data_IF_471433194026
#
_entry.id   IF_471433194026
#
_cell.length_a   1.000
_cell.length_b   1.000
_cell.length_c   1.000
_cell.angle_alpha   90.00
_cell.angle_beta   90.00
_cell.angle_gamma   90.00
#
_symmetry.space_group_name_H-M   'P 1'
#
loop_
_entity.id
_entity.type
_entity.pdbx_description
1 polymer ?
#
# COMPACT_ATOMS: atom_id res chain seq x y z
N UNK A 1 20.18 0.20 -11.05
CA UNK A 1 20.05 -0.55 -9.53
C UNK A 1 19.18 -1.54 -9.09
N UNK A 2 17.66 -1.09 -9.16
CA UNK A 2 16.07 -1.88 -9.14
C UNK A 2 16.43 -3.03 -9.74
N UNK A 3 16.22 -3.01 -11.01
CA UNK A 3 16.11 -3.98 -11.53
C UNK A 3 17.49 -5.27 -11.73
N UNK A 4 18.90 -4.68 -11.16
CA UNK A 4 19.58 -5.88 -10.32
C UNK A 4 18.98 -6.89 -9.23
N UNK A 5 18.52 -5.55 -8.27
CA UNK A 5 17.98 -6.13 -6.62
C UNK A 5 17.15 -7.31 -7.26
N UNK A 6 16.21 -6.62 -7.80
CA UNK A 6 14.68 -7.44 -8.15
C UNK A 6 15.71 -8.87 -8.42
N UNK A 7 16.04 -8.45 -10.05
CA UNK A 7 16.39 -10.07 -10.43
C UNK A 7 17.25 -10.90 -9.81
N UNK A 8 18.10 -10.86 -8.60
CA UNK A 8 19.00 -11.18 -7.52
C UNK A 8 17.88 -11.84 -6.55
N UNK A 9 17.08 -10.65 -6.17
CA UNK A 9 15.86 -11.30 -5.21
C UNK A 9 15.19 -12.59 -5.44
N UNK A 10 14.65 -12.45 -6.72
CA UNK A 10 13.76 -13.57 -7.71
C UNK A 10 14.40 -14.99 -7.79
N UNK A 11 15.91 -14.54 -8.35
CA UNK A 11 16.85 -15.97 -8.20
C UNK A 11 17.13 -16.23 -6.89
N UNK A 12 16.96 -15.63 -5.88
CA UNK A 12 17.25 -15.94 -4.18
C UNK A 12 15.83 -17.42 -3.87
N UNK A 13 15.45 -17.19 -4.53
CA UNK A 13 13.73 -17.37 -4.42
C UNK A 13 12.07 -16.86 -4.12
N UNK A 14 12.42 -15.48 -4.33
CA UNK A 14 11.15 -14.86 -3.94
C UNK A 14 10.41 -14.75 -5.06
N UNK A 15 8.86 -15.17 -5.01
CA UNK A 15 8.40 -15.57 -6.21
C UNK A 15 7.19 -13.80 -6.32
N UNK A 16 7.62 -13.18 -5.45
CA UNK A 16 6.57 -11.86 -5.80
C UNK A 16 8.42 -10.84 -5.41
N UNK A 17 8.23 -9.53 -5.77
CA UNK A 17 8.78 -8.75 -5.21
C UNK A 17 8.26 -7.39 -5.54
N UNK A 18 8.09 -6.59 -4.20
CA UNK A 18 7.62 -5.35 -3.78
C UNK A 18 8.92 -3.84 -3.87
N UNK A 19 8.24 -3.17 -4.77
CA UNK A 19 9.03 -1.59 -5.35
C UNK A 19 8.16 -0.60 -4.45
N UNK A 20 8.54 0.13 -3.69
CA UNK A 20 8.41 2.06 -3.67
C UNK A 20 8.56 2.86 -4.82
N UNK A 21 7.01 3.16 -4.89
CA UNK A 21 6.51 4.15 -5.39
C UNK A 21 5.88 5.29 -4.49
N UNK A 22 6.85 6.11 -5.13
CA UNK A 22 6.36 7.34 -3.91
C UNK A 22 6.70 8.91 -4.50
N UNK A 23 6.97 8.72 -5.99
CA UNK A 23 7.20 9.91 -6.37
C UNK A 23 7.39 10.21 -8.40
N UNK A 24 6.78 10.83 -8.82
CA UNK A 24 6.53 10.74 -10.36
C UNK A 24 7.63 9.72 -11.07
N UNK A 25 9.28 10.16 -10.79
CA UNK A 25 10.40 9.45 -11.30
C UNK A 25 10.25 7.99 -10.45
N UNK A 26 9.65 7.27 -9.82
CA UNK A 26 9.60 6.42 -9.20
C UNK A 26 8.72 5.51 -10.26
N UNK A 27 7.42 6.47 -10.39
CA UNK A 27 6.61 6.27 -11.46
C UNK A 27 6.67 5.38 -12.93
N UNK A 28 7.68 6.45 -13.32
CA UNK A 28 7.78 6.57 -14.73
C UNK A 28 8.94 5.46 -14.70
N UNK A 29 9.87 5.12 -13.52
CA UNK A 29 10.82 3.85 -13.91
C UNK A 29 10.06 2.28 -13.84
N UNK A 30 8.86 2.36 -13.31
CA UNK A 30 8.28 1.18 -13.07
C UNK A 30 8.45 0.24 -14.66
N UNK A 31 7.37 0.77 -15.76
CA UNK A 31 7.42 -0.06 -17.09
C UNK A 31 8.93 -0.22 -17.70
N UNK A 32 9.97 0.72 -17.40
CA UNK A 32 11.26 0.38 -17.90
C UNK A 32 12.24 -0.65 -16.82
N UNK A 33 11.50 -0.72 -15.49
CA UNK A 33 12.04 -1.27 -14.56
C UNK A 33 11.28 -3.52 -15.36
N UNK A 34 10.20 -2.91 -15.31
CA UNK A 34 9.77 -4.48 -16.19
C UNK A 34 10.20 -4.89 -17.36
N UNK A 35 9.99 -4.20 -18.20
CA UNK A 35 10.50 -4.51 -19.54
C UNK A 35 12.13 -4.77 -19.14
N UNK A 36 13.22 -4.39 -18.99
CA UNK A 36 14.74 -4.59 -18.50
C UNK A 36 14.45 -6.45 -18.10
N UNK A 37 13.13 -6.68 -17.13
CA UNK A 37 13.55 -7.87 -16.15
C UNK A 37 13.07 -8.73 -17.18
N UNK A 38 12.18 -8.53 -18.15
CA UNK A 38 11.63 -9.57 -19.10
C UNK A 38 12.97 -9.70 -20.11
N UNK A 39 13.39 -8.56 -20.83
CA UNK A 39 14.49 -8.79 -21.63
C UNK A 39 15.19 -9.90 -20.56
N UNK A 40 16.03 -10.19 -19.30
CA UNK A 40 16.98 -10.45 -18.80
C UNK A 40 16.43 -12.35 -18.44
N UNK A 41 14.82 -12.55 -19.16
CA UNK A 41 13.86 -13.56 -18.55
C UNK A 41 13.81 -13.33 -16.98
N UNK A 42 13.40 -12.85 -16.52
CA UNK A 42 13.37 -12.65 -15.39
C UNK A 42 11.64 -11.74 -15.23
N UNK A 43 10.77 -12.75 -14.98
CA UNK A 43 9.32 -12.91 -14.99
C UNK A 43 8.71 -12.59 -13.65
N UNK A 44 9.10 -11.80 -12.25
CA UNK A 44 8.81 -11.28 -11.35
C UNK A 44 7.44 -10.34 -11.22
N UNK A 45 6.38 -11.27 -10.96
CA UNK A 45 5.42 -9.68 -10.75
C UNK A 45 6.05 -9.03 -9.21
N UNK A 46 5.50 -7.70 -9.55
CA UNK A 46 5.66 -6.48 -9.09
C UNK A 46 5.13 -5.59 -8.32
N UNK A 47 5.10 -6.18 -7.42
CA UNK A 47 3.96 -4.87 -5.91
C UNK A 47 4.42 -3.71 -6.14
N UNK A 48 3.63 -2.71 -5.99
CA UNK A 48 3.85 -1.12 -6.13
C UNK A 48 3.19 -0.75 -4.74
N UNK A 49 4.43 -0.58 -3.85
CA UNK A 49 4.39 0.24 -2.75
C UNK A 49 4.38 1.81 -2.22
N UNK A 50 2.43 2.35 -2.22
CA UNK A 50 2.27 3.54 -2.47
C UNK A 50 1.74 4.18 -1.37
N UNK A 51 2.62 5.40 -1.10
CA UNK A 51 2.32 6.12 0.25
C UNK A 51 1.68 7.68 -0.23
N UNK A 52 0.62 8.49 0.52
CA UNK A 52 0.28 9.66 0.72
C UNK A 52 -0.13 10.36 -1.03
N UNK A 53 0.83 10.41 -2.02
CA UNK A 53 0.39 10.63 -3.38
C UNK A 53 0.07 9.57 -4.47
N UNK A 54 -0.04 8.21 -3.57
CA UNK A 54 -0.07 7.18 -4.57
C UNK A 54 -1.54 6.95 -5.53
N UNK A 55 -2.51 8.02 -5.35
CA UNK A 55 -3.74 8.37 -6.34
C UNK A 55 -3.23 8.95 -7.65
N UNK A 56 -2.58 10.06 -7.25
CA UNK A 56 -1.89 10.56 -8.30
C UNK A 56 -0.95 9.69 -9.50
N UNK A 57 0.09 9.49 -8.25
CA UNK A 57 1.27 8.56 -9.49
C UNK A 57 0.45 8.00 -10.12
N UNK A 58 -0.59 6.87 -9.45
CA UNK A 58 -1.25 5.93 -10.64
C UNK A 58 -2.25 6.55 -12.02
N UNK A 59 -2.92 7.96 -11.36
CA UNK A 59 -3.68 8.39 -12.05
C UNK A 59 -2.36 8.96 -13.29
N UNK A 60 -1.67 9.84 -13.06
CA UNK A 60 -0.67 10.63 -13.50
C UNK A 60 0.18 9.60 -14.76
N UNK A 61 0.64 8.28 -14.50
CA UNK A 61 1.19 7.20 -14.91
C UNK A 61 0.50 6.14 -14.77
N UNK A 62 -0.58 6.06 -15.87
CA UNK A 62 -0.80 5.11 -16.38
C UNK A 62 -0.17 3.69 -16.88
N UNK A 63 1.04 3.76 -17.74
CA UNK A 63 1.70 2.81 -17.45
C UNK A 63 2.28 2.19 -16.57
N UNK A 64 2.49 2.74 -15.01
CA UNK A 64 2.99 2.49 -14.01
C UNK A 64 1.76 1.52 -13.31
N UNK A 65 0.28 1.95 -13.38
CA UNK A 65 -0.61 1.20 -13.11
C UNK A 65 -0.72 0.15 -13.70
N UNK A 66 -0.53 -0.34 -14.98
CA UNK A 66 -0.48 -1.28 -15.84
C UNK A 66 0.80 -2.42 -15.78
N UNK A 67 1.52 -1.81 -15.57
CA UNK A 67 2.93 -2.93 -15.09
C UNK A 67 3.08 -2.89 -14.53
N UNK A 68 2.54 -2.36 -12.95
CA UNK A 68 2.66 -3.77 -11.97
C UNK A 68 1.57 -4.54 -11.85
N UNK A 69 2.08 -5.60 -11.10
CA UNK A 69 1.07 -6.57 -11.07
C UNK A 69 0.20 -6.90 -9.62
N UNK A 70 0.32 -5.71 -8.80
CA UNK A 70 -0.14 -5.10 -7.50
C UNK A 70 0.08 -4.38 -6.70
N UNK A 71 -1.30 -3.58 -6.14
CA UNK A 71 -1.03 -2.45 -5.65
C UNK A 71 -1.15 -2.72 -3.89
N UNK A 72 -0.24 -2.17 -3.38
CA UNK A 72 -0.50 -2.10 -1.92
C UNK A 72 -0.61 -0.65 -1.68
N UNK A 73 -1.60 -0.56 -0.77
CA UNK A 73 -2.32 0.93 -0.30
C UNK A 73 -2.30 0.68 1.49
N UNK A 74 -2.03 1.80 2.26
CA UNK A 74 -2.43 1.73 3.21
C UNK A 74 -2.83 3.21 4.10
N UNK A 75 -4.27 2.84 4.68
CA UNK A 75 -5.62 3.71 4.60
C UNK A 75 -5.00 4.72 5.60
N UNK A 76 -3.82 4.66 6.49
CA UNK A 76 -2.98 5.51 7.49
C UNK A 76 -2.40 6.76 7.09
N UNK A 77 -1.99 6.19 5.31
CA UNK A 77 -0.89 6.94 4.62
C UNK A 77 -1.79 7.77 3.29
N UNK A 78 -3.11 7.51 3.52
CA UNK A 78 -3.65 8.03 2.02
C UNK A 78 -4.14 9.43 2.77
N UNK A 79 -3.76 10.04 3.20
CA UNK A 79 -4.75 11.56 3.88
C UNK A 79 -5.28 11.50 4.99
N UNK A 80 -6.13 12.46 5.47
CA UNK A 80 -6.90 12.88 6.69
C UNK A 80 -8.70 12.95 6.08
N UNK A 81 -9.43 12.61 6.80
CA UNK A 81 -10.81 12.64 7.00
C UNK A 81 -11.42 12.33 5.71
N UNK A 82 -12.39 13.35 5.16
CA UNK A 82 -12.70 12.73 3.73
C UNK A 82 -12.35 13.25 2.45
N UNK A 83 -10.43 13.50 2.46
CA UNK A 83 -9.78 13.28 1.73
C UNK A 83 -9.35 11.48 1.85
N UNK A 84 -9.10 10.93 2.87
CA UNK A 84 -8.74 9.58 3.35
C UNK A 84 -9.24 9.03 2.24
N UNK A 85 -10.94 8.69 2.55
CA UNK A 85 -11.66 8.04 1.61
C UNK A 85 -11.67 8.22 0.14
N UNK A 86 -11.74 9.58 -0.34
CA UNK A 86 -11.93 9.89 -1.68
C UNK A 86 -10.33 9.54 -2.62
N UNK A 87 -8.97 9.53 -1.61
CA UNK A 87 -7.78 9.63 -2.30
C UNK A 87 -7.83 7.43 -1.98
N UNK A 88 -8.58 6.79 -1.41
CA UNK A 88 -8.45 5.18 -1.13
C UNK A 88 -9.04 4.73 -2.26
N UNK A 89 -10.52 5.57 -2.67
CA UNK A 89 -11.37 5.21 -3.46
C UNK A 89 -10.88 4.95 -4.55
N UNK A 90 -10.32 6.37 -5.16
CA UNK A 90 -9.56 6.97 -6.24
C UNK A 90 -8.59 5.23 -6.47
N UNK A 91 -7.77 5.13 -5.92
CA UNK A 91 -6.67 3.70 -5.94
C UNK A 91 -7.77 2.64 -6.33
N UNK A 92 -8.60 2.30 -5.34
CA UNK A 92 -9.45 1.06 -5.82
C UNK A 92 -9.98 1.39 -6.81
N UNK A 93 -10.76 2.29 -7.44
CA UNK A 93 -11.18 2.51 -8.73
C UNK A 93 -9.75 1.82 -9.59
N UNK A 94 -9.06 2.71 -9.77
CA UNK A 94 -8.02 2.22 -10.48
C UNK A 94 -7.82 1.10 -10.67
N UNK A 95 -7.27 0.29 -9.30
CA UNK A 95 -7.20 -1.24 -9.34
C UNK A 95 -8.32 -2.33 -10.12
N UNK A 96 -9.48 -1.51 -9.87
CA UNK A 96 -10.72 -2.39 -10.58
C UNK A 96 -10.27 -2.29 -12.43
N UNK A 97 -10.38 -0.71 -12.73
CA UNK A 97 -9.99 -0.65 -13.93
C UNK A 97 -9.09 -0.89 -14.77
N UNK A 98 -7.84 -1.18 -13.81
CA UNK A 98 -6.31 -2.63 -14.53
C UNK A 98 -6.79 -3.90 -14.10
N UNK A 99 -8.18 -4.03 -13.45
CA UNK A 99 -7.90 -5.46 -12.62
C UNK A 99 -6.72 -6.00 -11.93
N UNK A 100 -6.49 -4.99 -11.20
CA UNK A 100 -5.09 -5.62 -10.17
C UNK A 100 -5.80 -5.80 -9.23
N UNK A 101 -4.94 -6.57 -8.34
CA UNK A 101 -5.16 -7.39 -6.91
C UNK A 101 -4.48 -5.70 -5.73
N UNK A 102 -5.20 -5.69 -4.96
CA UNK A 102 -4.62 -4.59 -4.16
C UNK A 102 -4.30 -5.34 -2.37
N UNK A 103 -3.35 -5.12 -1.98
CA UNK A 103 -3.26 -5.05 -0.36
C UNK A 103 -3.46 -4.03 -0.16
N UNK A 104 -4.32 -4.75 1.43
CA UNK A 104 -4.66 -2.92 2.22
C UNK A 104 -3.90 -3.67 3.79
N UNK A 105 -2.91 -2.64 3.54
CA UNK A 105 -1.48 -3.07 4.35
C UNK A 105 -1.64 -2.06 5.81
N UNK A 106 -2.19 -2.22 6.53
CA UNK A 106 -2.23 -1.35 8.31
C UNK A 106 -0.69 -1.88 8.55
N UNK A 107 -0.27 -0.44 9.47
CA UNK A 107 0.98 -0.99 10.09
C UNK A 107 1.16 0.15 11.26
N UNK A 108 1.12 -0.56 12.81
CA UNK A 108 1.10 -0.02 13.48
C UNK A 108 2.13 1.60 13.74
N UNK A 109 2.83 1.52 13.04
CA UNK A 109 4.00 3.02 12.70
C UNK A 109 2.77 4.12 12.15
N UNK A 110 2.30 3.47 11.06
CA UNK A 110 1.33 4.93 10.35
C UNK A 110 -0.42 4.52 11.26
N UNK A 111 -0.73 3.71 12.32
CA UNK A 111 -2.36 3.75 12.53
C UNK A 111 -3.05 4.82 12.38
N UNK A 112 -4.18 4.88 12.20
CA UNK A 112 -5.31 5.82 12.39
C UNK A 112 -5.23 6.45 13.72
N UNK A 113 -4.82 7.74 13.86
CA UNK A 113 -5.12 8.10 15.37
C UNK A 113 -6.11 8.50 15.43
N UNK A 114 -7.34 9.12 14.85
CA UNK A 114 -8.61 8.80 15.13
C UNK A 114 -9.27 7.84 15.21
N UNK A 115 -8.76 7.01 15.12
CA UNK A 115 -9.38 5.25 15.23
C UNK A 115 -9.12 5.23 16.68
N UNK A 116 -7.85 5.25 17.13
CA UNK A 116 -7.21 4.67 18.30
C UNK A 116 -7.67 5.68 19.28
N UNK A 117 -7.77 6.95 18.92
CA UNK A 117 -8.14 7.99 20.03
C UNK A 117 -9.69 7.77 20.40
N UNK A 118 -10.41 7.09 19.61
CA UNK A 118 -11.99 6.79 19.51
C UNK A 118 -11.90 5.54 20.51
N UNK A 119 -10.89 4.67 20.59
CA UNK A 119 -10.98 2.96 20.55
C UNK A 119 -10.58 3.40 22.18
N UNK A 120 -9.67 3.84 22.82
CA UNK A 120 -9.35 4.57 23.97
C UNK A 120 -10.21 5.14 24.64
N UNK A 121 -10.64 6.04 24.13
CA UNK A 121 -11.87 6.98 24.85
C UNK A 121 -13.40 5.57 24.89
N UNK A 122 -13.17 4.98 24.28
CA UNK A 122 -14.32 3.84 24.39
C UNK A 122 -13.99 2.84 25.73
N UNK A 123 -12.27 2.32 25.24
CA UNK A 123 -12.05 2.30 26.48
C UNK A 123 -12.09 2.50 27.96
N UNK A 124 -11.77 3.53 28.12
CA UNK A 124 -12.10 4.58 29.71
C UNK A 124 -13.71 3.98 30.08
N UNK A 125 -14.68 4.18 29.72
CA UNK A 125 -15.91 3.91 29.81
C UNK A 125 -16.08 2.75 30.30
N UNK A 126 -15.76 1.47 30.36
CA UNK A 126 -15.36 0.37 29.98
C UNK A 126 -15.16 -0.15 31.95
N UNK A 127 -16.44 -1.02 32.21
CA UNK A 127 -16.43 -1.68 33.71
C UNK A 127 -14.98 -2.15 33.72
N UNK A 128 -14.47 -2.41 33.16
CA UNK A 128 -13.20 -3.50 32.51
C UNK A 128 -12.07 -3.00 31.50
N UNK A 129 -11.49 -1.59 31.67
CA UNK A 129 -10.28 -1.51 30.81
C UNK A 129 -9.46 -1.82 30.25
N UNK A 130 -9.47 -2.33 28.90
CA UNK A 130 -7.95 -3.32 28.51
C UNK A 130 -6.82 -2.25 28.54
N UNK A 131 -5.89 -2.60 28.74
CA UNK A 131 -4.36 -2.40 28.73
C UNK A 131 -3.98 -1.46 27.12
N UNK A 132 -3.41 -0.10 27.08
CA UNK A 132 -2.88 0.54 26.30
C UNK A 132 -2.60 -0.29 24.99
N UNK A 133 -1.74 -1.18 24.92
CA UNK A 133 -1.55 -2.45 23.64
C UNK A 133 -2.46 -3.11 23.52
N UNK A 134 -3.31 -3.66 24.10
CA UNK A 134 -5.00 -4.64 23.49
C UNK A 134 -5.54 -3.49 22.53
N UNK A 135 -5.58 -2.53 23.43
CA UNK A 135 -6.55 -1.15 22.29
C UNK A 135 -5.87 -1.29 21.28
N UNK A 136 -4.39 -0.65 21.07
CA UNK A 136 -3.78 -1.07 19.94
C UNK A 136 -3.88 -1.89 18.85
N UNK A 137 -3.24 -3.36 19.78
CA UNK A 137 -3.59 -4.43 18.63
C UNK A 137 -5.24 -4.24 17.70
N UNK A 138 -6.78 -3.87 18.78
CA UNK A 138 -7.55 -3.78 18.16
C UNK A 138 -7.41 -2.62 17.16
N UNK A 139 -6.87 -1.60 17.44
CA UNK A 139 -7.18 -0.53 16.35
C UNK A 139 -6.39 -1.09 15.60
N UNK A 140 -5.70 -1.59 15.10
CA UNK A 140 -4.87 -2.74 13.92
C UNK A 140 -5.98 -3.41 13.16
N UNK A 141 -6.39 -3.99 13.87
CA UNK A 141 -7.34 -5.12 13.71
C UNK A 141 -9.08 -4.32 12.45
N UNK A 142 -9.36 -3.43 13.30
CA UNK A 142 -10.44 -2.44 12.90
C UNK A 142 -10.09 -1.30 12.20
N UNK A 143 -8.85 -0.74 12.08
CA UNK A 143 -8.05 0.32 10.65
C UNK A 143 -8.56 -1.06 9.49
N UNK A 144 -8.13 -2.22 9.30
CA UNK A 144 -7.96 -3.38 8.52
C UNK A 144 -9.01 -3.50 8.27
N UNK A 145 -10.34 -3.48 8.52
CA UNK A 145 -11.43 -3.70 8.84
C UNK A 145 -12.23 -3.23 8.31
N UNK A 146 -12.25 -1.85 8.41
CA UNK A 146 -13.03 -0.44 8.38
C UNK A 146 -13.01 0.20 6.75
N UNK A 147 -11.40 0.01 6.40
CA UNK A 147 -11.29 0.18 5.57
C UNK A 147 -11.48 -0.02 3.87
#
# INVERSE_FOLDING_TARGET
QTVAQVAALHRAGSEIVRITVDRDESAAAVPRIQERLLRLGVNVPLVGDFHYIGHKLLADHPPCAEALAKYRINPGNVGFKEKKDRQFAAIVEMAIKHDKPVRIGVNWGSLDQELLTRLMDENQTRGFPLTAQEVTREAIVQSAILS
#
